data_IF_881173750746
#
_entry.id   IF_881173750746
#
_cell.length_a   1.000
_cell.length_b   1.000
_cell.length_c   1.000
_cell.angle_alpha   90.00
_cell.angle_beta   90.00
_cell.angle_gamma   90.00
#
_symmetry.space_group_name_H-M   'P 1'
#
loop_
_entity.id
_entity.type
_entity.pdbx_description
1 polymer ?
#
# COMPACT_ATOMS: atom_id res chain seq x y z
N UNK A 1 -5.57 -9.83 35.83
CA UNK A 1 -5.78 -10.98 35.47
C UNK A 1 -4.47 -11.07 33.97
N UNK A 2 -3.82 -11.88 34.03
CA UNK A 2 -2.50 -12.17 33.28
C UNK A 2 -2.93 -12.06 31.39
N UNK A 3 -2.26 -10.69 31.02
CA UNK A 3 -0.19 -10.97 31.32
C UNK A 3 -0.22 -12.64 29.97
N UNK A 4 -0.01 -12.17 28.47
CA UNK A 4 0.85 -13.40 27.77
C UNK A 4 1.62 -12.25 26.75
N UNK A 5 2.59 -11.57 27.09
CA UNK A 5 3.26 -11.28 25.83
C UNK A 5 4.52 -12.79 26.03
N UNK A 6 4.07 -13.09 25.61
CA UNK A 6 5.60 -14.13 24.97
C UNK A 6 7.07 -13.71 24.00
N UNK A 7 7.97 -13.13 25.55
CA UNK A 7 8.72 -12.54 24.40
C UNK A 7 9.64 -13.45 25.37
N UNK A 8 10.63 -14.68 25.13
CA UNK A 8 12.05 -15.14 25.12
C UNK A 8 12.78 -14.54 23.96
N UNK A 9 13.25 -13.31 23.87
CA UNK A 9 14.07 -12.66 22.73
C UNK A 9 14.38 -11.30 23.16
N UNK A 10 14.30 -11.17 24.14
CA UNK A 10 15.06 -9.80 24.89
C UNK A 10 15.59 -9.84 26.14
N UNK A 11 16.33 -11.11 25.82
CA UNK A 11 17.78 -11.18 27.16
C UNK A 11 18.83 -11.99 26.69
N UNK A 12 19.23 -11.49 25.24
CA UNK A 12 20.34 -11.79 24.57
C UNK A 12 21.30 -10.15 24.33
N UNK A 13 20.89 -9.03 24.64
CA UNK A 13 21.32 -7.95 23.69
C UNK A 13 22.11 -6.95 25.04
N UNK A 14 22.44 -7.54 25.80
CA UNK A 14 23.45 -6.34 27.08
C UNK A 14 24.14 -7.31 28.27
N UNK A 15 24.86 -8.24 26.98
CA UNK A 15 26.06 -8.60 27.44
C UNK A 15 26.82 -9.55 27.23
N UNK A 16 27.50 -8.98 26.18
CA UNK A 16 29.31 -8.78 26.07
C UNK A 16 30.07 -7.95 24.79
N UNK A 17 30.71 -6.85 25.13
CA UNK A 17 32.03 -7.13 24.60
C UNK A 17 31.71 -5.94 23.02
N UNK A 18 32.56 -4.60 23.15
CA UNK A 18 33.22 -3.91 21.75
C UNK A 18 33.83 -5.36 21.45
N UNK A 19 33.34 -5.86 20.23
CA UNK A 19 33.79 -6.53 19.18
C UNK A 19 33.80 -5.91 17.92
N UNK A 20 35.05 -5.68 17.68
CA UNK A 20 34.91 -5.20 16.18
C UNK A 20 34.44 -6.56 14.94
N UNK A 21 33.97 -5.49 14.19
CA UNK A 21 33.58 -6.71 12.79
C UNK A 21 33.96 -8.05 12.71
N UNK A 22 34.04 -8.87 12.51
CA UNK A 22 34.88 -9.76 11.64
C UNK A 22 35.16 -9.46 10.08
N UNK A 23 36.14 -9.16 10.62
CA UNK A 23 37.23 -9.21 8.75
C UNK A 23 37.01 -10.18 7.84
N UNK A 24 36.41 -9.69 6.93
CA UNK A 24 36.34 -10.52 6.17
C UNK A 24 34.44 -10.90 5.65
N UNK A 25 33.88 -10.34 6.13
CA UNK A 25 32.74 -10.05 5.64
C UNK A 25 32.53 -8.89 4.75
N UNK A 26 32.89 -9.35 2.97
CA UNK A 26 32.46 -8.33 2.54
C UNK A 26 31.50 -7.31 2.50
N UNK A 27 31.31 -5.86 2.32
CA UNK A 27 30.41 -4.75 2.73
C UNK A 27 29.11 -5.51 1.35
N UNK A 28 27.83 -5.97 1.84
CA UNK A 28 26.96 -6.00 1.40
C UNK A 28 27.22 -5.12 -0.06
N UNK A 29 27.05 -6.23 -1.37
CA UNK A 29 26.91 -4.81 -1.81
C UNK A 29 26.03 -4.01 -2.02
N UNK A 30 26.44 -2.51 -2.24
CA UNK A 30 25.09 -1.44 -2.35
C UNK A 30 24.27 -2.17 -2.67
N UNK A 31 23.04 -2.24 -1.82
CA UNK A 31 21.58 -2.67 -2.81
C UNK A 31 21.14 -1.52 -3.32
N UNK A 32 21.42 -1.96 -4.90
CA UNK A 32 21.17 -1.14 -5.59
C UNK A 32 19.54 -0.88 -5.87
N UNK A 33 18.97 0.02 -5.33
CA UNK A 33 17.79 0.82 -5.58
C UNK A 33 17.26 0.70 -7.00
N UNK A 34 17.28 -0.85 -7.38
CA UNK A 34 16.72 -1.08 -9.15
C UNK A 34 15.04 -0.03 -9.44
N UNK A 35 15.44 1.53 -9.00
CA UNK A 35 14.33 1.96 -9.01
C UNK A 35 13.10 2.12 -10.54
N UNK A 36 13.94 1.29 -11.40
CA UNK A 36 13.36 1.29 -12.85
C UNK A 36 13.11 -0.43 -12.86
N UNK A 37 13.59 -1.21 -11.69
CA UNK A 37 12.23 -2.97 -11.97
C UNK A 37 11.08 -2.96 -12.10
N UNK A 38 10.46 -3.15 -13.00
CA UNK A 38 9.06 -3.27 -13.17
C UNK A 38 8.65 -4.96 -13.02
N UNK A 39 7.65 -5.67 -12.47
CA UNK A 39 6.68 -6.67 -12.23
C UNK A 39 5.88 -6.65 -12.88
N UNK A 40 5.18 -8.10 -13.57
CA UNK A 40 4.01 -8.47 -14.02
C UNK A 40 3.95 -9.56 -13.06
N UNK A 41 2.08 -9.14 -12.18
CA UNK A 41 1.94 -10.39 -11.83
C UNK A 41 0.32 -10.78 -12.41
N UNK A 42 0.22 -11.60 -12.46
CA UNK A 42 -1.85 -12.38 -12.47
C UNK A 42 -2.03 -11.48 -11.92
N UNK A 43 -2.48 -11.23 -10.52
CA UNK A 43 -3.05 -10.48 -9.72
C UNK A 43 -2.26 -9.91 -8.67
N UNK A 44 -2.96 -8.68 -8.43
CA UNK A 44 -2.50 -7.69 -6.93
C UNK A 44 -3.83 -7.17 -6.14
N UNK A 45 -3.48 -7.66 -5.03
CA UNK A 45 -3.93 -7.03 -3.89
C UNK A 45 -3.85 -5.75 -3.43
N UNK A 46 -4.40 -4.60 -3.08
CA UNK A 46 -4.52 -3.26 -2.51
C UNK A 46 -5.86 -3.33 -1.21
N UNK A 47 -5.92 -2.99 0.07
CA UNK A 47 -6.42 -2.87 1.28
C UNK A 47 -6.29 -1.69 2.11
N UNK A 48 -7.21 -1.19 2.72
CA UNK A 48 -7.14 -0.40 4.12
C UNK A 48 -6.56 1.45 3.67
N UNK A 49 -6.09 1.40 2.66
CA UNK A 49 -5.29 2.49 2.44
C UNK A 49 -5.58 3.52 2.61
N UNK A 50 -6.84 4.12 3.63
CA UNK A 50 -7.68 5.37 3.79
C UNK A 50 -7.25 6.76 3.09
N UNK A 51 -7.24 6.68 1.86
CA UNK A 51 -6.98 8.28 1.19
C UNK A 51 -7.86 9.09 1.10
N UNK A 52 -7.44 9.94 1.56
CA UNK A 52 -8.24 11.53 2.47
C UNK A 52 -7.52 11.86 3.99
N UNK A 53 -6.74 10.87 4.45
CA UNK A 53 -6.47 10.81 6.08
C UNK A 53 -4.75 11.16 5.85
N UNK A 54 -4.11 11.93 6.74
CA UNK A 54 -2.78 11.96 7.07
C UNK A 54 -1.93 11.26 7.07
N UNK A 55 -2.71 9.90 7.82
CA UNK A 55 -1.68 9.00 8.27
C UNK A 55 -0.99 7.85 6.55
N UNK A 56 -1.96 8.65 5.86
CA UNK A 56 -2.15 7.34 4.28
C UNK A 56 -0.96 7.32 3.62
N UNK A 57 0.09 6.32 3.85
CA UNK A 57 0.97 6.28 2.60
C UNK A 57 1.01 6.26 1.26
N UNK A 58 0.34 7.13 0.72
CA UNK A 58 -0.23 7.59 -0.61
C UNK A 58 1.04 7.35 -1.86
N UNK A 59 2.03 7.70 -1.31
CA UNK A 59 3.52 8.21 -2.02
C UNK A 59 3.75 6.16 -2.50
N UNK A 60 4.28 5.79 -1.54
CA UNK A 60 3.99 4.37 -1.11
C UNK A 60 3.37 3.58 -2.61
N UNK A 61 2.48 3.75 -2.38
CA UNK A 61 1.39 3.01 -2.65
C UNK A 61 0.99 3.50 -4.73
N UNK A 62 1.33 4.56 -4.87
CA UNK A 62 1.67 5.12 -6.00
C UNK A 62 3.10 4.75 -6.37
N UNK A 63 4.10 4.53 -6.12
CA UNK A 63 5.13 3.52 -6.21
C UNK A 63 5.22 2.15 -6.80
N UNK A 64 4.35 2.11 -5.80
CA UNK A 64 3.92 -0.07 -6.18
C UNK A 64 2.99 0.24 -7.23
N UNK A 65 1.90 0.81 -7.64
CA UNK A 65 1.44 0.85 -8.58
C UNK A 65 2.04 1.52 -9.87
N UNK A 66 2.90 2.26 -9.93
CA UNK A 66 4.25 2.38 -10.94
C UNK A 66 4.64 1.10 -11.48
N UNK A 67 5.10 0.27 -10.30
CA UNK A 67 6.28 -0.71 -10.72
C UNK A 67 5.82 -2.09 -11.03
N UNK A 68 4.21 -1.89 -10.66
CA UNK A 68 3.73 -3.31 -10.29
C UNK A 68 2.55 -3.91 -11.94
N UNK A 69 2.28 -4.07 -13.09
CA UNK A 69 1.66 -4.01 -13.73
C UNK A 69 0.82 -5.47 -13.42
N UNK A 70 -0.47 -5.95 -13.47
CA UNK A 70 -1.12 -6.89 -13.08
C UNK A 70 -2.49 -7.04 -14.14
N UNK A 71 -2.73 -8.02 -14.02
CA UNK A 71 -3.97 -8.65 -15.07
C UNK A 71 -4.94 -8.16 -14.36
N UNK A 72 -5.10 -8.35 -12.97
CA UNK A 72 -6.08 -8.41 -12.34
C UNK A 72 -6.03 -7.12 -10.99
N UNK A 73 -6.32 -6.28 -11.11
CA UNK A 73 -6.15 -5.43 -9.24
C UNK A 73 -7.14 -5.41 -8.43
N UNK A 74 -7.11 -5.91 -7.26
CA UNK A 74 -8.53 -6.06 -6.21
C UNK A 74 -8.06 -4.92 -5.28
N UNK A 75 -9.39 -4.15 -5.34
CA UNK A 75 -9.13 -2.65 -4.15
C UNK A 75 -10.12 -3.05 -3.13
N UNK A 76 -9.70 -3.53 -1.92
CA UNK A 76 -10.21 -4.37 -1.04
C UNK A 76 -10.43 -3.13 0.23
N UNK A 77 -11.76 -2.92 0.67
CA UNK A 77 -12.13 -2.13 1.89
C UNK A 77 -11.14 -0.57 1.98
N UNK A 78 -12.25 0.06 2.71
CA UNK A 78 -11.25 1.41 2.95
C UNK A 78 -10.30 1.42 1.86
N UNK A 79 -10.48 2.05 0.65
CA UNK A 79 -9.36 2.61 -0.30
C UNK A 79 -9.85 4.28 0.05
N UNK A 80 -10.64 4.99 0.35
CA UNK A 80 -10.99 6.48 0.28
C UNK A 80 -11.93 6.38 1.93
N UNK A 81 -11.14 7.00 2.54
CA UNK A 81 -11.61 7.92 3.82
C UNK A 81 -12.96 8.76 3.47
N UNK A 82 -14.02 8.40 3.72
CA UNK A 82 -15.02 9.38 2.94
C UNK A 82 -15.34 10.02 4.79
N UNK A 83 -15.62 9.65 5.34
CA UNK A 83 -15.55 9.97 6.71
C UNK A 83 -14.72 11.23 7.55
N UNK A 84 -13.51 11.14 6.84
CA UNK A 84 -12.19 11.86 7.56
C UNK A 84 -12.36 13.46 6.58
N UNK A 85 -12.98 13.17 5.27
CA UNK A 85 -13.01 14.15 3.99
C UNK A 85 -14.12 14.98 4.20
N UNK A 86 -15.30 14.39 5.46
CA UNK A 86 -16.34 15.21 5.73
C UNK A 86 -15.97 15.62 6.96
N UNK A 87 -15.63 15.10 7.49
CA UNK A 87 -14.87 16.05 9.23
C UNK A 87 -13.65 17.21 8.40
N UNK A 88 -13.03 16.62 7.94
CA UNK A 88 -11.76 17.97 7.61
C UNK A 88 -11.10 17.28 5.75
N UNK A 89 -11.35 18.78 5.10
CA UNK A 89 -10.81 18.42 3.85
C UNK A 89 -9.37 18.09 4.20
N UNK A 90 -8.83 17.06 3.88
CA UNK A 90 -7.47 16.99 3.45
C UNK A 90 -7.45 15.89 2.17
N UNK A 91 -6.61 16.66 0.76
CA UNK A 91 -6.98 15.91 -0.28
C UNK A 91 -5.49 16.36 -1.17
N UNK A 92 -4.13 15.88 -0.72
CA UNK A 92 -3.12 15.93 -1.02
C UNK A 92 -3.13 15.44 -2.78
N UNK A 93 -2.15 16.28 -3.77
CA UNK A 93 -2.24 15.78 -4.89
C UNK A 93 -1.77 14.28 -5.25
N UNK A 94 -0.76 13.92 -4.13
CA UNK A 94 -0.90 12.83 -4.15
C UNK A 94 -1.44 11.27 -4.68
N UNK A 95 -2.85 11.45 -3.60
CA UNK A 95 -3.54 11.25 -3.72
C UNK A 95 -5.00 11.20 -5.07
N UNK A 96 -4.45 11.98 -5.43
CA UNK A 96 -5.46 12.37 -6.77
C UNK A 96 -4.24 11.43 -8.02
N UNK A 97 -3.06 11.41 -7.36
CA UNK A 97 -2.27 10.40 -8.79
C UNK A 97 -2.34 8.63 -8.25
N UNK A 98 -2.68 8.53 -7.02
CA UNK A 98 -3.09 7.19 -7.21
C UNK A 98 -4.56 6.89 -7.86
N UNK A 99 -5.41 7.52 -7.43
CA UNK A 99 -6.69 7.19 -8.67
C UNK A 99 -6.57 7.44 -10.05
N UNK A 100 -5.88 8.44 -10.51
CA UNK A 100 -5.54 8.84 -11.70
C UNK A 100 -4.58 7.02 -12.08
N UNK A 101 -3.79 6.87 -11.74
CA UNK A 101 -2.99 5.65 -11.85
C UNK A 101 -3.45 4.28 -12.00
N UNK A 102 -4.39 4.39 -11.15
CA UNK A 102 -5.68 3.25 -11.28
C UNK A 102 -6.39 3.21 -11.98
N UNK A 103 -7.24 4.21 -12.91
CA UNK A 103 -7.99 4.65 -13.65
C UNK A 103 -7.19 4.33 -15.07
N UNK A 104 -6.06 5.07 -14.95
CA UNK A 104 -5.30 4.56 -16.39
C UNK A 104 -4.39 2.96 -16.62
N UNK A 105 -4.91 2.31 -15.56
CA UNK A 105 -4.62 0.83 -15.60
C UNK A 105 -5.91 -0.07 -16.04
N UNK A 106 -6.64 0.30 -15.70
CA UNK A 106 -7.99 -0.30 -15.82
C UNK A 106 -8.05 0.09 -17.36
N UNK A 107 -7.96 1.30 -17.84
CA UNK A 107 -7.92 1.46 -19.24
C UNK A 107 -7.32 1.20 -20.50
N UNK A 108 -6.26 0.65 -19.54
CA UNK A 108 -4.82 -0.34 -20.38
C UNK A 108 -5.24 -1.54 -20.31
N UNK A 109 -6.28 -2.37 -19.56
CA UNK A 109 -6.60 -3.54 -19.96
C UNK A 109 -6.47 -4.32 -18.51
N UNK A 110 -6.13 -3.84 -17.58
CA UNK A 110 -6.56 -4.20 -15.96
C UNK A 110 -7.38 -4.14 -16.05
N UNK A 111 -8.03 -5.35 -15.08
CA UNK A 111 -9.48 -5.66 -14.74
C UNK A 111 -9.23 -5.10 -13.34
N UNK A 112 -9.87 -3.90 -12.72
CA UNK A 112 -9.82 -3.59 -11.46
C UNK A 112 -11.23 -3.93 -10.80
N UNK A 113 -10.99 -4.42 -9.46
CA UNK A 113 -12.57 -5.15 -8.60
C UNK A 113 -12.14 -4.26 -7.49
N UNK A 114 -13.40 -3.77 -6.94
CA UNK A 114 -13.20 -2.81 -6.02
C UNK A 114 -14.36 -3.00 -5.43
N UNK A 115 -13.68 -3.59 -4.07
CA UNK A 115 -14.97 -4.05 -2.94
C UNK A 115 -14.80 -3.03 -1.57
N UNK A 116 -16.15 -2.17 -1.58
CA UNK A 116 -16.02 -1.36 -0.87
C UNK A 116 -15.71 -1.49 1.06
N UNK A 117 -15.31 -1.36 1.73
CA UNK A 117 -14.95 -1.30 2.49
C UNK A 117 -16.54 0.12 3.91
N UNK A 118 -16.07 0.09 5.17
CA UNK A 118 -16.89 0.38 5.97
C UNK A 118 -17.18 2.21 5.85
N UNK A 119 -15.57 2.54 5.80
CA UNK A 119 -15.31 4.04 5.54
C UNK A 119 -16.12 4.77 3.67
N UNK A 120 -15.71 3.69 2.85
CA UNK A 120 -16.24 4.35 1.51
C UNK A 120 -17.61 3.82 1.59
N UNK A 121 -18.55 5.05 1.77
CA UNK A 121 -19.89 4.84 2.04
C UNK A 121 -20.49 5.62 1.18
N UNK A 122 -19.47 6.81 0.51
CA UNK A 122 -19.82 7.47 -0.48
C UNK A 122 -19.81 6.42 -2.00
N UNK A 123 -18.77 5.83 -1.99
CA UNK A 123 -18.16 4.77 -3.03
C UNK A 123 -19.48 3.88 -3.32
N UNK A 124 -20.38 3.81 -2.21
CA UNK A 124 -21.64 2.52 -2.26
C UNK A 124 -22.49 3.20 -3.05
N UNK A 125 -22.93 4.49 -3.67
CA UNK A 125 -23.66 5.08 -4.39
C UNK A 125 -23.38 4.34 -5.83
N UNK A 126 -22.02 4.31 -5.91
CA UNK A 126 -21.58 4.27 -7.84
C UNK A 126 -21.14 2.70 -7.86
N UNK A 127 -21.53 2.13 -7.03
CA UNK A 127 -21.37 0.44 -6.93
C UNK A 127 -22.84 -0.08 -7.84
N UNK A 128 -22.73 -0.48 -9.32
CA UNK A 128 -23.59 -1.09 -10.12
C UNK A 128 -23.20 0.22 -11.57
N UNK A 129 -22.50 0.75 -11.12
CA UNK A 129 -22.43 1.98 -12.60
C UNK A 129 -20.81 1.31 -13.02
N UNK A 130 -20.54 0.55 -14.08
CA UNK A 130 -19.16 0.66 -14.37
C UNK A 130 -18.78 1.96 -14.65
N UNK A 131 -17.68 2.05 -13.80
CA UNK A 131 -16.77 3.42 -13.41
C UNK A 131 -15.76 2.86 -14.43
N UNK A 132 -15.53 3.08 -15.95
CA UNK A 132 -14.21 3.43 -16.18
C UNK A 132 -13.67 2.02 -16.37
N UNK A 133 -14.10 0.74 -16.12
CA UNK A 133 -14.12 -0.67 -16.28
C UNK A 133 -13.45 -0.86 -15.08
N UNK A 134 -14.03 -0.56 -13.38
CA UNK A 134 -13.90 -0.89 -12.27
C UNK A 134 -15.07 -1.67 -12.22
N UNK A 135 -15.15 -3.01 -11.94
CA UNK A 135 -16.03 -3.73 -11.29
C UNK A 135 -16.61 -3.96 -10.23
#
# INVERSE_FOLDING_TARGET
MRAWIHAPLLRELTANGLGAAPEGVPPSPPQQTDSNRRYHVRTAWVSDVHLGTPGCQAKALLDFLKRVDCDTLYLVGDIIDGWQLRRTWYWPQVHNDVIQKILRKARKGTRVVYIPGNHDEFARTYLGHAFGGIE
#
